data_IF_243994943205
#
_entry.id   IF_243994943205
#
_cell.length_a   1.000
_cell.length_b   1.000
_cell.length_c   1.000
_cell.angle_alpha   90.00
_cell.angle_beta   90.00
_cell.angle_gamma   90.00
#
_symmetry.space_group_name_H-M   'P 1'
#
loop_
_entity.id
_entity.type
_entity.pdbx_description
1 polymer ?
#
# COMPACT_ATOMS: atom_id res chain seq x y z
N UNK A 1 13.04 -6.14 -17.68
CA UNK A 1 12.32 -4.73 -18.16
C UNK A 1 12.10 -4.34 -16.93
N UNK A 2 11.78 -2.92 -17.02
CA UNK A 2 11.66 -1.83 -15.71
C UNK A 2 10.21 -1.07 -15.77
N UNK A 3 9.21 -0.78 -14.83
CA UNK A 3 8.13 -0.35 -14.82
C UNK A 3 8.18 0.52 -13.85
N UNK A 4 7.93 1.75 -13.58
CA UNK A 4 7.55 2.97 -12.83
C UNK A 4 6.09 2.82 -12.38
N UNK A 5 6.14 3.46 -10.70
CA UNK A 5 4.83 3.38 -10.67
C UNK A 5 4.50 4.04 -8.99
N UNK A 6 4.68 5.61 -9.62
CA UNK A 6 4.70 6.35 -8.52
C UNK A 6 3.51 7.20 -8.17
N UNK A 7 2.58 7.46 -9.36
CA UNK A 7 1.01 7.66 -9.30
C UNK A 7 0.03 6.84 -8.27
N UNK A 8 0.27 6.08 -8.23
CA UNK A 8 -0.53 4.40 -8.03
C UNK A 8 -0.33 4.67 -6.63
N UNK A 9 1.01 3.90 -6.23
CA UNK A 9 1.43 4.25 -4.78
C UNK A 9 0.82 5.47 -3.76
N UNK A 10 0.68 6.60 -4.34
CA UNK A 10 0.68 8.16 -3.69
C UNK A 10 -1.14 8.19 -3.41
N UNK A 11 -1.71 7.54 -4.85
CA UNK A 11 -2.77 7.41 -4.50
C UNK A 11 -3.50 6.18 -3.26
N UNK A 12 -3.12 5.03 -3.32
CA UNK A 12 -3.04 3.91 -2.48
C UNK A 12 -2.71 4.47 -0.77
N UNK A 13 -1.18 5.37 -0.83
CA UNK A 13 -1.51 5.57 0.11
C UNK A 13 -2.66 6.72 1.12
N UNK A 14 -2.75 7.37 0.21
CA UNK A 14 -3.78 8.64 0.99
C UNK A 14 -5.46 7.91 0.95
N UNK A 15 -5.73 7.06 0.55
CA UNK A 15 -6.74 6.63 0.29
C UNK A 15 -7.10 5.49 1.66
N UNK A 16 -6.14 4.85 1.25
CA UNK A 16 -6.16 4.13 3.02
C UNK A 16 -5.82 4.91 4.44
N UNK A 17 -4.96 6.01 4.13
CA UNK A 17 -4.92 7.01 5.06
C UNK A 17 -6.36 7.46 5.36
N UNK A 18 -7.39 7.86 4.85
CA UNK A 18 -8.57 8.24 4.41
C UNK A 18 -9.80 6.88 5.08
N UNK A 19 -9.39 5.74 4.52
CA UNK A 19 -10.32 5.31 5.04
C UNK A 19 -10.13 4.21 6.30
N UNK A 20 -8.77 4.45 6.76
CA UNK A 20 -8.73 4.16 8.13
C UNK A 20 -9.52 5.35 9.37
N UNK A 21 -8.92 6.39 9.33
CA UNK A 21 -9.61 7.56 9.77
C UNK A 21 -11.14 7.43 9.87
N UNK A 22 -11.84 6.96 8.77
CA UNK A 22 -13.13 7.29 8.60
C UNK A 22 -13.32 6.14 9.44
N UNK A 23 -13.26 4.79 9.11
CA UNK A 23 -13.17 3.22 9.81
C UNK A 23 -13.19 3.66 11.53
N UNK A 24 -12.20 4.31 11.77
CA UNK A 24 -11.25 4.94 13.21
C UNK A 24 -11.43 5.69 14.07
N UNK A 25 -12.39 6.97 13.66
CA UNK A 25 -12.80 8.53 14.07
C UNK A 25 -11.81 8.46 15.35
N UNK A 26 -11.90 7.30 16.88
CA UNK A 26 -11.47 8.60 17.86
C UNK A 26 -9.99 7.56 18.15
N UNK A 27 -9.57 6.70 16.88
CA UNK A 27 -8.09 6.17 17.09
C UNK A 27 -7.05 7.22 16.71
N UNK A 28 -6.25 7.48 17.89
CA UNK A 28 -4.89 8.22 17.43
C UNK A 28 -3.64 8.11 17.82
N UNK A 29 -3.73 6.98 17.76
CA UNK A 29 -2.23 6.29 17.42
C UNK A 29 -1.92 5.68 16.21
N UNK A 30 -0.60 6.74 15.86
CA UNK A 30 0.00 6.61 14.74
C UNK A 30 0.65 5.26 14.26
N UNK A 31 0.62 4.55 14.97
CA UNK A 31 1.40 3.06 14.38
C UNK A 31 0.72 2.22 14.23
N UNK A 32 -0.54 2.33 14.67
CA UNK A 32 -1.76 1.39 13.83
C UNK A 32 -2.25 1.93 12.05
N UNK A 33 -2.92 3.18 12.62
CA UNK A 33 -2.67 3.67 11.06
C UNK A 33 -1.82 3.47 9.89
N UNK A 34 -0.51 3.95 10.49
CA UNK A 34 0.31 3.33 9.44
C UNK A 34 0.69 2.30 8.96
N UNK A 35 0.42 1.32 10.19
CA UNK A 35 0.23 -0.30 10.19
C UNK A 35 -0.06 -0.65 9.09
N UNK A 36 -1.74 -0.04 8.70
CA UNK A 36 -2.90 -0.20 7.98
C UNK A 36 -2.35 0.10 6.71
N UNK A 37 -1.69 1.20 6.51
CA UNK A 37 -1.31 1.85 5.41
C UNK A 37 -0.67 1.17 4.60
N UNK A 38 0.40 0.94 5.13
CA UNK A 38 1.99 0.27 5.08
C UNK A 38 1.42 -1.15 4.43
N UNK A 39 0.42 -1.83 5.19
CA UNK A 39 -0.05 -3.08 4.78
C UNK A 39 -0.89 -2.88 2.95
N UNK A 40 -1.89 -1.93 3.03
CA UNK A 40 -2.57 -1.69 1.90
C UNK A 40 -1.63 -1.35 1.04
N UNK A 41 -0.68 -0.77 1.32
CA UNK A 41 0.77 -0.15 -0.31
C UNK A 41 1.31 -1.11 -0.31
N UNK A 42 1.56 -2.83 0.73
CA UNK A 42 2.57 -3.39 0.67
C UNK A 42 1.94 -4.41 -0.65
N UNK A 43 0.49 -4.57 -0.40
CA UNK A 43 -0.52 -5.50 -1.05
C UNK A 43 -0.93 -5.03 -2.54
N UNK A 44 -0.87 -3.36 -2.78
CA UNK A 44 -1.04 -3.18 -3.94
C UNK A 44 0.56 -3.49 -4.92
N UNK A 45 1.81 -3.43 -4.07
CA UNK A 45 2.88 -3.40 -4.92
C UNK A 45 3.22 -5.02 -5.50
N UNK A 46 3.01 -6.04 -4.03
CA UNK A 46 2.50 -7.50 -4.31
C UNK A 46 2.17 -7.98 -5.74
N UNK A 47 0.70 -6.92 -5.63
CA UNK A 47 -0.12 -7.05 -7.15
C UNK A 47 0.51 -7.10 -8.39
N UNK A 48 1.10 -6.09 -8.22
CA UNK A 48 2.18 -5.70 -9.51
C UNK A 48 3.15 -6.23 -9.66
N UNK A 49 4.11 -6.73 -8.86
CA UNK A 49 4.66 -7.93 -8.70
C UNK A 49 4.54 -8.77 -9.82
N UNK A 50 3.39 -9.88 -9.51
CA UNK A 50 2.52 -10.65 -10.31
C UNK A 50 1.95 -10.53 -11.53
N UNK A 51 1.29 -9.11 -11.68
CA UNK A 51 1.05 -9.21 -12.99
C UNK A 51 2.28 -8.40 -14.04
N UNK A 52 3.36 -8.04 -13.35
CA UNK A 52 4.71 -7.62 -14.11
C UNK A 52 5.30 -9.42 -14.23
N UNK A 53 4.89 -10.32 -13.37
CA UNK A 53 5.93 -11.50 -13.43
C UNK A 53 7.46 -11.55 -12.87
N UNK A 54 7.41 -10.48 -11.90
CA UNK A 54 8.57 -10.89 -10.96
C UNK A 54 8.84 -12.04 -10.09
N UNK A 55 7.82 -12.29 -9.70
CA UNK A 55 7.18 -12.98 -8.18
C UNK A 55 8.59 -14.49 -8.70
N UNK A 56 9.18 -14.75 -7.56
CA UNK A 56 10.02 -15.72 -7.81
C UNK A 56 10.88 -15.58 -8.29
N UNK A 57 11.70 -14.42 -8.97
CA UNK A 57 12.80 -13.82 -9.65
C UNK A 57 13.99 -13.41 -9.05
N UNK A 58 13.72 -13.12 -7.71
CA UNK A 58 14.91 -12.64 -6.79
C UNK A 58 15.81 -13.95 -6.60
N UNK A 59 17.11 -14.02 -6.38
CA UNK A 59 18.23 -15.24 -6.26
C UNK A 59 19.05 -14.90 -5.44
#
# INVERSE_FOLDING_TARGET
>A
AKVNISTRLKITLADSYRAYLDEHPTEYNPLKLLGAVREDVKAMATNFMRIFGSEGKAS
#
